data_IF_763564941724
#
_entry.id   IF_763564941724
#
_cell.length_a   1.000
_cell.length_b   1.000
_cell.length_c   1.000
_cell.angle_alpha   90.00
_cell.angle_beta   90.00
_cell.angle_gamma   90.00
#
_symmetry.space_group_name_H-M   'P 1'
#
loop_
_entity.id
_entity.type
_entity.pdbx_description
1 polymer ?
#
# COMPACT_ATOMS: atom_id res chain seq x y z
N UNK A 1 14.22 -13.25 4.57
CA UNK A 1 13.67 -11.81 4.44
C UNK A 1 12.15 -12.36 3.43
N UNK A 2 11.42 -11.17 4.00
CA UNK A 2 10.22 -11.08 3.08
C UNK A 2 10.08 -10.23 2.08
N UNK A 3 9.97 -10.85 0.61
CA UNK A 3 10.65 -10.12 -0.95
C UNK A 3 8.77 -9.67 -0.50
N UNK A 4 8.33 -8.45 -0.04
CA UNK A 4 7.00 -7.88 0.06
C UNK A 4 7.12 -6.63 -1.26
N UNK A 5 8.37 -6.63 -1.16
CA UNK A 5 8.62 -5.38 -2.03
C UNK A 5 10.04 -5.66 -2.77
N UNK A 6 9.71 -4.96 -3.91
CA UNK A 6 11.01 -5.10 -4.92
C UNK A 6 11.08 -3.93 -6.01
N UNK A 7 12.47 -3.47 -6.19
CA UNK A 7 12.68 -2.83 -7.12
C UNK A 7 11.72 -2.19 -8.38
N UNK A 8 12.27 -3.29 -9.19
CA UNK A 8 11.03 -3.91 -10.19
C UNK A 8 9.90 -3.24 -10.58
N UNK A 9 9.13 -2.98 -8.79
CA UNK A 9 8.06 -2.70 -8.34
C UNK A 9 7.65 -1.19 -8.55
N UNK A 10 8.54 -0.70 -8.37
CA UNK A 10 8.81 1.14 -7.75
C UNK A 10 9.03 1.77 -9.50
N UNK A 11 8.24 2.40 -9.38
CA UNK A 11 8.15 3.81 -10.66
C UNK A 11 7.71 5.03 -10.01
N UNK A 12 8.92 5.67 -10.25
CA UNK A 12 9.40 7.03 -10.30
C UNK A 12 8.66 7.79 -11.32
N UNK A 13 7.96 8.44 -11.47
CA UNK A 13 7.79 9.80 -12.89
C UNK A 13 7.99 11.18 -12.13
N UNK A 14 8.56 11.29 -12.20
CA UNK A 14 8.42 13.06 -11.97
C UNK A 14 8.61 13.19 -10.15
N UNK A 15 7.28 14.05 -10.07
CA UNK A 15 6.95 13.96 -8.42
C UNK A 15 6.19 13.02 -8.12
N UNK A 16 5.70 12.09 -9.03
CA UNK A 16 4.93 10.82 -8.73
C UNK A 16 5.69 9.73 -8.29
N UNK A 17 5.48 8.64 -7.18
CA UNK A 17 6.10 7.53 -7.06
C UNK A 17 4.99 6.56 -6.90
N UNK A 18 5.13 5.17 -7.81
CA UNK A 18 4.06 4.29 -7.75
C UNK A 18 4.70 3.44 -6.80
N UNK A 19 4.10 2.14 -6.12
CA UNK A 19 4.64 1.55 -5.50
C UNK A 19 3.68 0.58 -5.63
N UNK A 20 4.21 -1.08 -6.26
CA UNK A 20 3.84 -2.43 -6.51
C UNK A 20 4.25 -3.21 -5.35
N UNK A 21 3.15 -3.60 -4.21
CA UNK A 21 4.01 -4.54 -3.20
C UNK A 21 2.66 -6.14 -3.29
N UNK A 22 3.54 -7.14 -3.48
CA UNK A 22 3.02 -8.56 -2.97
C UNK A 22 2.88 -9.28 -1.78
N UNK A 23 1.96 -8.95 -1.32
CA UNK A 23 1.53 -10.35 0.01
C UNK A 23 1.93 -11.55 -0.02
N UNK A 24 3.04 -11.72 1.22
CA UNK A 24 3.58 -13.12 1.58
C UNK A 24 2.31 -14.29 0.95
N UNK A 25 0.67 -14.10 1.20
CA UNK A 25 0.15 -15.28 0.93
C UNK A 25 -1.23 -14.61 0.32
N UNK A 26 -1.89 -15.28 -0.46
CA UNK A 26 -2.95 -14.61 -1.25
C UNK A 26 -4.10 -14.05 -0.56
N UNK A 27 -4.23 -14.27 1.02
CA UNK A 27 -5.34 -13.98 1.80
C UNK A 27 -5.07 -13.53 2.62
N UNK A 28 -3.45 -12.89 2.98
CA UNK A 28 -3.27 -11.85 3.73
C UNK A 28 -4.02 -11.01 4.71
N UNK A 29 -4.73 -11.19 5.40
CA UNK A 29 -5.06 -10.19 6.35
C UNK A 29 -4.67 -8.31 6.56
N UNK A 30 -3.21 -8.63 6.70
CA UNK A 30 -2.19 -7.84 6.93
C UNK A 30 -1.79 -7.01 5.77
N UNK A 31 -2.36 -7.50 4.32
CA UNK A 31 -2.09 -6.69 3.04
C UNK A 31 -2.62 -5.09 3.01
N UNK A 32 -3.46 -4.96 3.82
CA UNK A 32 -3.82 -3.75 4.40
C UNK A 32 -3.28 -2.71 4.86
N UNK A 33 -3.25 -3.17 6.24
CA UNK A 33 -1.98 -2.92 6.65
C UNK A 33 -0.22 -2.30 6.39
N UNK A 34 0.03 -3.22 5.48
CA UNK A 34 1.68 -3.12 4.83
C UNK A 34 1.00 -1.99 3.69
N UNK A 35 0.09 -2.06 3.07
CA UNK A 35 -0.23 -0.72 1.93
C UNK A 35 -0.31 0.30 2.68
N UNK A 36 -1.14 0.62 3.62
CA UNK A 36 -1.10 1.83 4.54
C UNK A 36 0.02 2.50 5.17
N UNK A 37 0.84 0.92 5.61
CA UNK A 37 2.21 1.40 5.86
C UNK A 37 3.44 2.13 4.73
N UNK A 38 3.36 1.72 3.55
CA UNK A 38 3.84 2.32 2.61
C UNK A 38 3.05 3.47 2.49
N UNK A 39 2.10 4.19 2.41
CA UNK A 39 1.58 4.98 1.59
C UNK A 39 1.40 5.99 2.92
N UNK A 40 1.53 5.87 3.86
CA UNK A 40 1.76 6.96 5.18
C UNK A 40 3.52 7.63 4.88
N UNK A 41 4.44 6.34 5.34
CA UNK A 41 5.74 7.14 5.07
C UNK A 41 6.08 7.37 4.30
N UNK A 42 5.77 7.40 2.47
CA UNK A 42 5.84 7.86 1.53
C UNK A 42 4.83 9.10 1.29
N UNK A 43 3.68 9.17 1.30
CA UNK A 43 2.45 9.90 0.46
C UNK A 43 2.07 9.67 -0.65
N UNK A 44 2.81 8.36 -1.32
CA UNK A 44 2.50 8.25 -2.56
C UNK A 44 1.83 7.30 -2.88
N UNK A 45 1.27 7.18 -4.05
CA UNK A 45 0.47 6.24 -5.14
C UNK A 45 0.92 4.37 -4.64
N UNK A 46 -0.29 4.14 -4.27
CA UNK A 46 0.44 2.53 -3.67
C UNK A 46 -0.89 1.59 -3.80
N UNK A 47 -0.21 0.56 -5.05
CA UNK A 47 -1.48 -0.82 -5.05
C UNK A 47 -0.64 -1.67 -4.91
N UNK A 48 -2.02 -3.04 -4.63
CA UNK A 48 -1.35 -4.64 -4.72
C UNK A 48 -0.50 -4.90 -6.61
N UNK A 49 0.11 -5.76 -6.39
CA UNK A 49 0.28 -6.20 -7.65
C UNK A 49 -0.67 -6.91 -8.09
N UNK A 50 -0.93 -6.72 -9.45
CA UNK A 50 -1.79 -7.41 -10.47
C UNK A 50 -1.76 -8.83 -10.09
N UNK A 51 -3.21 -10.16 -9.73
CA UNK A 51 -2.93 -11.20 -9.72
C UNK A 51 -2.28 -11.98 -8.27
N UNK A 52 -1.65 -11.02 -7.09
CA UNK A 52 -1.06 -11.25 -6.26
C UNK A 52 -2.07 -11.62 -4.83
N UNK A 53 -3.59 -10.69 -5.03
CA UNK A 53 -4.33 -10.97 -3.64
C UNK A 53 -5.87 -11.04 -4.27
N UNK A 54 -6.10 -12.37 -4.00
CA UNK A 54 -7.59 -13.01 -4.26
C UNK A 54 -8.68 -11.11 -4.19
N UNK A 55 -8.52 -10.22 -3.36
CA UNK A 55 -9.37 -9.21 -3.08
C UNK A 55 -8.52 -7.45 -3.26
N UNK A 56 -7.82 -7.93 -4.24
CA UNK A 56 -7.06 -6.73 -5.08
C UNK A 56 -7.88 -5.55 -5.22
N UNK A 57 -9.02 -5.81 -6.26
CA UNK A 57 -9.66 -4.69 -6.58
C UNK A 57 -10.20 -3.86 -4.84
N UNK A 58 -11.27 -4.47 -4.03
CA UNK A 58 -11.72 -3.83 -3.18
C UNK A 58 -10.40 -2.81 -2.30
N UNK A 59 -9.45 -3.90 -2.24
CA UNK A 59 -7.97 -2.95 -1.21
C UNK A 59 -7.70 -2.18 -2.26
N UNK A 60 -6.73 -2.22 -3.20
CA UNK A 60 -6.77 -1.53 -4.38
C UNK A 60 -7.85 -0.05 -4.35
N UNK A 61 -8.98 -0.13 -4.39
CA UNK A 61 -10.22 0.99 -4.15
C UNK A 61 -9.67 1.71 -2.53
N UNK A 62 -9.95 0.90 -1.75
CA UNK A 62 -9.39 1.54 -0.67
C UNK A 62 -8.43 2.56 -0.16
N UNK A 63 -7.29 1.55 -0.96
CA UNK A 63 -5.92 2.50 -1.08
C UNK A 63 -5.94 3.74 -1.65
N UNK A 64 -6.72 4.20 -2.74
CA UNK A 64 -6.91 5.13 -3.60
C UNK A 64 -7.93 6.17 -3.26
N UNK A 65 -8.31 5.70 -2.20
CA UNK A 65 -9.08 6.81 -1.36
C UNK A 65 -8.08 8.18 -0.79
N UNK A 66 -8.11 9.04 -1.08
CA UNK A 66 -7.60 10.31 -0.58
C UNK A 66 -8.02 10.83 0.87
N UNK A 67 -9.15 10.87 1.04
CA UNK A 67 -9.97 11.09 2.01
C UNK A 67 -9.86 10.29 3.40
N UNK A 68 -10.23 9.26 3.16
CA UNK A 68 -9.38 8.20 4.43
C UNK A 68 -8.39 8.28 4.32
N UNK A 69 -7.25 8.15 3.44
CA UNK A 69 -6.10 7.81 3.99
C UNK A 69 -5.31 9.62 4.88
N UNK A 70 -5.61 10.65 4.65
CA UNK A 70 -5.83 11.63 5.06
C UNK A 70 -6.13 11.75 6.61
N UNK A 71 -7.77 10.94 6.42
CA UNK A 71 -8.17 10.71 7.80
C UNK A 71 -7.20 9.74 8.91
N UNK A 72 -6.59 8.36 8.14
CA UNK A 72 -5.81 7.71 9.24
C UNK A 72 -4.73 8.22 9.26
N UNK A 73 -4.35 9.49 8.36
CA UNK A 73 -2.92 10.00 9.34
C UNK A 73 -3.22 10.68 10.43
N UNK A 74 -4.34 11.27 10.39
CA UNK A 74 -4.34 12.69 11.07
C UNK A 74 -5.21 11.68 12.98
N UNK A 75 -5.41 10.47 12.32
CA UNK A 75 -5.37 9.30 13.81
C UNK A 75 -4.12 9.25 14.48
N UNK A 76 -4.23 9.45 15.64
CA UNK A 76 -2.75 9.70 16.79
C UNK A 76 -2.50 7.34 16.56
N UNK A 77 -3.45 6.76 16.76
CA UNK A 77 -2.96 5.42 16.67
C UNK A 77 -1.72 4.55 15.18
N UNK A 78 -1.56 5.47 14.36
CA UNK A 78 -1.08 5.39 12.99
C UNK A 78 0.56 6.17 12.95
N UNK A 79 0.60 7.20 14.00
CA UNK A 79 1.62 8.16 14.22
C UNK A 79 2.76 6.99 15.22
N UNK A 80 2.35 6.25 16.08
CA UNK A 80 3.39 5.52 16.40
C UNK A 80 4.02 4.30 16.39
N UNK A 81 4.03 3.58 15.24
CA UNK A 81 4.43 2.47 14.67
C UNK A 81 5.88 3.20 13.60
#
# INVERSE_FOLDING_TARGET
QLNVVTLENISVEGSCVSVRFTPTIPHCSLATIIGLAIKTKLLLDVSITPGSHASEIPINKQLGDKERVAAALESKELRRA
#
